data_IF_392089372088
#
_entry.id   IF_392089372088
#
_cell.length_a   1.000
_cell.length_b   1.000
_cell.length_c   1.000
_cell.angle_alpha   90.00
_cell.angle_beta   90.00
_cell.angle_gamma   90.00
#
_symmetry.space_group_name_H-M   'P 1'
#
loop_
_entity.id
_entity.type
_entity.pdbx_description
1 polymer ?
#
# COMPACT_ATOMS: atom_id res chain seq x y z
N UNK A 1 24.72 6.16 10.90
CA UNK A 1 23.91 4.96 11.54
C UNK A 1 22.58 5.30 10.54
N UNK A 2 21.74 3.47 10.21
CA UNK A 2 21.07 3.93 9.15
C UNK A 2 19.34 3.31 10.45
N UNK A 3 18.44 3.76 10.49
CA UNK A 3 16.93 3.49 11.40
C UNK A 3 16.29 3.51 10.07
N UNK A 4 15.34 1.89 10.73
CA UNK A 4 13.82 1.89 10.28
C UNK A 4 12.79 2.44 10.85
N UNK A 5 12.21 3.22 10.51
CA UNK A 5 11.01 3.70 10.93
C UNK A 5 9.45 2.74 10.30
N UNK A 6 8.77 2.04 12.11
CA UNK A 6 7.60 1.61 11.16
C UNK A 6 6.10 2.79 11.98
N UNK A 7 5.87 2.94 10.24
CA UNK A 7 4.68 4.13 10.51
C UNK A 7 3.09 3.61 10.46
N UNK A 8 2.66 4.39 10.47
CA UNK A 8 1.03 4.30 9.90
C UNK A 8 0.06 6.05 9.20
N UNK A 9 -0.18 5.38 8.42
CA UNK A 9 -0.87 7.17 8.38
C UNK A 9 -2.68 7.17 7.42
N UNK A 10 -3.36 7.96 7.70
CA UNK A 10 -4.57 7.91 6.88
C UNK A 10 -3.86 8.90 5.67
N UNK A 11 -4.05 8.26 4.21
CA UNK A 11 -3.89 8.80 3.09
C UNK A 11 -4.83 10.09 2.80
N UNK A 12 -5.96 10.09 2.91
CA UNK A 12 -6.88 10.96 2.75
C UNK A 12 -6.53 12.31 2.57
N UNK A 13 -5.92 12.88 3.39
CA UNK A 13 -5.50 14.81 2.97
C UNK A 13 -4.12 14.75 2.51
N UNK A 14 -3.85 13.62 1.69
CA UNK A 14 -2.35 13.66 1.19
C UNK A 14 -2.52 13.30 -0.36
N UNK A 15 -1.45 13.64 -0.92
CA UNK A 15 -1.43 13.10 -2.58
C UNK A 15 -0.25 12.32 -2.77
N UNK A 16 -0.59 10.79 -1.70
CA UNK A 16 0.08 10.08 -1.68
C UNK A 16 1.27 9.88 -0.30
N UNK A 17 2.13 9.19 -0.98
CA UNK A 17 4.08 9.06 -0.29
C UNK A 17 5.06 10.29 -1.00
N UNK A 18 4.86 9.98 -1.95
CA UNK A 18 6.36 10.38 -2.56
C UNK A 18 5.97 12.18 -2.69
N UNK A 19 6.94 12.64 -2.32
CA UNK A 19 6.97 14.21 -2.02
C UNK A 19 7.25 14.45 -3.45
N UNK A 20 6.08 15.29 -4.09
CA UNK A 20 6.43 16.00 -5.69
C UNK A 20 5.48 17.47 -5.43
N UNK A 21 6.14 18.37 -6.59
CA UNK A 21 5.97 19.88 -6.59
C UNK A 21 4.35 19.69 -6.23
N UNK A 22 3.86 20.99 -5.43
CA UNK A 22 2.64 21.85 -5.32
C UNK A 22 1.66 20.45 -4.52
N UNK A 23 2.05 19.68 -4.22
CA UNK A 23 1.55 18.94 -3.36
C UNK A 23 1.79 18.04 -1.94
N UNK A 24 1.11 18.39 -1.26
CA UNK A 24 1.68 17.66 0.50
C UNK A 24 1.69 16.07 0.34
N UNK A 25 2.57 15.47 0.72
CA UNK A 25 2.78 14.14 1.17
C UNK A 25 3.30 13.81 1.92
N UNK A 26 3.15 12.35 2.63
CA UNK A 26 3.18 12.04 3.43
C UNK A 26 4.94 11.63 3.98
N UNK A 27 5.55 11.91 2.83
CA UNK A 27 6.88 11.84 2.75
C UNK A 27 7.17 12.87 3.41
N UNK A 28 6.87 13.96 2.87
CA UNK A 28 7.41 15.56 3.57
C UNK A 28 7.21 16.40 4.85
N UNK A 29 5.74 15.51 5.16
CA UNK A 29 5.73 16.13 6.37
C UNK A 29 6.23 15.10 7.87
N UNK A 30 6.52 14.18 7.60
CA UNK A 30 7.71 13.40 8.22
C UNK A 30 9.06 13.44 7.86
N UNK A 31 9.78 14.05 6.81
CA UNK A 31 10.95 14.48 6.73
C UNK A 31 11.08 15.99 7.68
N UNK A 32 10.01 16.20 7.71
CA UNK A 32 9.86 18.14 8.70
C UNK A 32 9.93 18.17 9.61
N UNK A 33 9.16 16.73 10.35
CA UNK A 33 9.30 16.33 11.54
C UNK A 33 10.41 16.16 12.47
N UNK A 34 11.05 14.56 11.53
CA UNK A 34 12.76 14.54 11.80
C UNK A 34 13.45 15.53 11.93
N UNK A 35 13.47 16.48 10.96
CA UNK A 35 14.80 17.30 10.23
C UNK A 35 14.96 18.15 11.58
N UNK A 36 13.41 19.08 12.09
CA UNK A 36 13.36 19.46 13.28
C UNK A 36 13.50 19.27 14.46
N UNK A 37 13.13 18.03 14.75
CA UNK A 37 13.73 16.77 16.01
C UNK A 37 15.45 16.74 16.32
N UNK A 38 15.58 16.34 15.12
CA UNK A 38 17.34 15.68 15.32
C UNK A 38 18.32 17.30 14.56
N UNK A 39 17.18 18.16 14.66
CA UNK A 39 18.37 19.16 13.94
C UNK A 39 19.24 19.18 13.07
N UNK A 40 18.86 18.26 11.69
CA UNK A 40 19.92 18.21 11.27
C UNK A 40 18.57 17.59 9.49
N UNK A 41 19.10 18.14 8.51
CA UNK A 41 17.95 17.59 7.35
C UNK A 41 17.72 16.23 7.28
N UNK A 42 17.14 16.05 7.46
CA UNK A 42 16.62 14.62 7.24
C UNK A 42 16.38 13.98 5.74
N UNK A 43 16.15 12.89 5.13
CA UNK A 43 15.61 12.65 3.99
C UNK A 43 15.18 11.29 4.12
N UNK A 44 13.64 10.81 4.13
CA UNK A 44 13.72 8.82 4.34
C UNK A 44 13.21 8.56 2.84
N UNK A 45 13.58 7.33 2.84
CA UNK A 45 13.30 6.52 1.69
C UNK A 45 12.01 5.30 2.16
N UNK A 46 11.16 5.23 1.56
CA UNK A 46 9.88 4.22 1.73
C UNK A 46 9.83 3.40 1.44
N UNK A 47 9.18 1.90 1.89
CA UNK A 47 9.12 0.57 1.45
C UNK A 47 8.46 0.25 0.18
N UNK A 48 7.59 1.79 -0.22
CA UNK A 48 7.03 1.57 -1.74
C UNK A 48 6.19 3.14 -1.69
N UNK A 49 5.41 3.10 -2.95
CA UNK A 49 4.78 4.65 -3.30
C UNK A 49 3.25 3.98 -2.96
N UNK A 50 2.69 4.67 -2.44
CA UNK A 50 0.71 5.09 -2.41
C UNK A 50 0.61 6.08 -3.31
N UNK A 51 -0.47 5.52 -4.09
CA UNK A 51 -1.29 7.29 -4.67
C UNK A 51 -1.85 7.90 -3.86
N UNK A 52 -2.16 8.79 -4.33
CA UNK A 52 -3.08 9.70 -3.44
C UNK A 52 -4.64 9.09 -2.82
N UNK A 53 -4.32 9.70 -1.65
CA UNK A 53 -6.00 9.02 -1.34
C UNK A 53 -6.00 7.85 -0.39
N UNK A 54 -4.30 7.19 -0.61
CA UNK A 54 -4.25 5.47 -0.44
C UNK A 54 -3.65 5.47 1.04
N UNK A 55 -4.39 4.45 2.36
CA UNK A 55 -3.80 4.62 3.48
C UNK A 55 -2.96 3.63 3.87
N UNK A 56 -2.24 3.63 4.73
CA UNK A 56 -1.23 2.31 5.17
C UNK A 56 -1.40 1.97 6.63
N UNK A 57 -1.78 0.93 7.22
CA UNK A 57 -2.05 0.54 8.67
C UNK A 57 -0.70 0.42 9.30
N UNK A 58 0.11 -0.18 8.03
CA UNK A 58 1.50 -0.63 8.55
C UNK A 58 2.22 -0.71 7.44
N UNK A 59 3.41 0.50 7.38
CA UNK A 59 4.56 1.25 6.25
C UNK A 59 5.85 0.97 7.04
N UNK A 60 6.78 0.99 6.37
CA UNK A 60 8.36 1.18 6.75
C UNK A 60 9.31 2.15 5.93
N UNK A 61 9.63 3.12 6.33
CA UNK A 61 11.09 3.49 6.21
C UNK A 61 12.13 3.82 6.84
N UNK A 62 13.10 3.67 5.89
CA UNK A 62 14.53 4.23 6.58
C UNK A 62 14.88 5.36 6.43
N UNK A 63 16.05 5.89 6.87
CA UNK A 63 16.97 7.47 7.10
C UNK A 63 18.11 6.41 7.65
N UNK A 64 18.87 7.71 7.47
CA UNK A 64 20.24 7.56 7.65
C UNK A 64 20.60 9.37 8.85
N UNK A 65 21.16 9.29 9.72
CA UNK A 65 21.30 10.20 11.18
C UNK A 65 22.91 9.56 11.79
N UNK A 66 23.56 11.05 11.45
CA UNK A 66 25.27 11.02 12.04
C UNK A 66 25.10 10.47 13.50
N UNK A 67 23.88 10.66 14.15
CA UNK A 67 24.18 10.52 15.38
C UNK A 67 23.40 9.03 16.01
N UNK A 68 23.96 8.82 17.73
CA UNK A 68 23.21 7.40 17.97
C UNK A 68 21.21 8.54 18.52
N UNK A 69 20.48 7.29 18.36
CA UNK A 69 19.40 7.89 19.25
C UNK A 69 19.01 7.01 20.45
N UNK A 70 19.72 7.54 21.19
CA UNK A 70 19.58 6.42 22.44
C UNK A 70 18.41 6.63 22.99
N UNK A 71 17.37 7.44 23.15
CA UNK A 71 16.13 7.03 23.62
C UNK A 71 15.16 7.06 22.74
N UNK A 72 14.68 5.71 22.11
CA UNK A 72 13.78 5.32 20.98
C UNK A 72 12.59 5.74 21.83
N UNK A 73 12.36 5.74 22.71
CA UNK A 73 10.45 5.83 22.68
C UNK A 73 10.83 7.24 23.35
N UNK A 74 11.76 8.02 23.68
CA UNK A 74 11.16 10.07 23.95
C UNK A 74 11.56 10.31 22.70
N UNK A 75 11.94 9.63 21.46
CA UNK A 75 12.20 10.01 20.05
C UNK A 75 10.77 9.75 19.71
N UNK A 76 10.27 8.95 19.34
CA UNK A 76 9.18 8.07 19.11
C UNK A 76 7.79 9.23 19.51
N UNK A 77 7.78 9.51 21.09
CA UNK A 77 6.68 10.24 21.40
C UNK A 77 7.03 11.69 20.98
N UNK A 78 8.41 12.28 20.88
CA UNK A 78 8.41 13.82 20.65
C UNK A 78 7.71 13.73 19.12
N UNK A 79 8.47 12.66 17.96
CA UNK A 79 7.76 12.77 16.72
C UNK A 79 6.39 12.59 16.79
N UNK A 80 6.08 11.96 17.28
CA UNK A 80 3.92 11.70 17.28
C UNK A 80 3.41 12.75 18.16
N UNK A 81 3.53 13.49 19.04
CA UNK A 81 3.58 15.24 19.30
C UNK A 81 3.81 16.25 18.10
N UNK A 82 4.61 16.29 17.47
CA UNK A 82 4.94 17.09 16.21
C UNK A 82 3.83 16.92 15.34
N UNK A 83 3.88 15.25 15.01
CA UNK A 83 3.04 15.04 13.54
C UNK A 83 1.63 15.18 13.62
N UNK A 84 1.02 15.32 12.81
CA UNK A 84 -0.24 15.42 12.56
C UNK A 84 -1.00 14.01 13.22
N UNK A 85 -3.02 14.35 13.35
CA UNK A 85 -2.78 13.26 14.30
C UNK A 85 -3.08 11.89 12.70
N UNK A 86 -3.45 12.11 11.79
CA UNK A 86 -3.32 11.29 10.72
C UNK A 86 -2.10 10.88 10.16
N UNK A 87 -0.71 10.99 10.54
CA UNK A 87 0.41 10.13 10.61
C UNK A 87 0.79 9.76 12.08
N UNK A 88 1.20 8.50 12.16
CA UNK A 88 2.11 8.01 13.70
C UNK A 88 3.38 7.10 13.20
N UNK A 89 4.30 7.43 13.93
CA UNK A 89 5.42 6.28 14.38
C UNK A 89 4.88 5.52 15.67
N UNK A 90 5.22 4.25 15.01
CA UNK A 90 5.00 2.93 15.96
C UNK A 90 6.22 2.93 16.26
N UNK A 91 7.59 2.17 15.52
CA UNK A 91 8.55 1.79 16.09
C UNK A 91 9.67 2.56 15.73
N UNK A 92 10.58 2.76 15.97
CA UNK A 92 12.55 2.47 15.60
C UNK A 92 13.20 1.71 16.07
N UNK A 93 13.74 1.38 15.04
CA UNK A 93 14.95 0.18 14.77
C UNK A 93 16.58 0.68 14.51
N UNK A 94 17.05 0.17 15.07
CA UNK A 94 18.41 0.28 14.56
C UNK A 94 18.68 -1.07 12.98
N UNK A 95 19.34 -0.33 12.15
CA UNK A 95 19.53 -1.76 11.03
C UNK A 95 21.11 -1.16 10.31
N UNK A 96 21.20 -2.49 9.45
CA UNK A 96 22.38 -2.66 8.61
C UNK A 96 22.50 -0.82 7.63
N UNK A 97 23.83 -0.39 7.43
CA UNK A 97 23.97 0.50 6.13
C UNK A 97 23.60 0.24 5.43
N UNK A 98 23.92 -1.10 4.50
CA UNK A 98 22.98 -1.36 3.46
C UNK A 98 21.36 -1.88 3.68
N UNK A 99 20.80 -1.95 4.35
CA UNK A 99 19.51 -2.44 4.14
C UNK A 99 18.77 -0.88 3.58
N UNK A 100 18.10 -1.38 2.61
CA UNK A 100 17.16 -0.47 1.95
C UNK A 100 15.49 -0.95 1.99
N UNK A 101 14.66 -0.05 2.55
CA UNK A 101 12.83 -0.27 2.75
C UNK A 101 12.29 -0.72 1.45
N UNK A 102 12.66 -0.35 0.43
CA UNK A 102 12.08 -0.68 -0.46
C UNK A 102 12.13 -1.69 -1.31
N UNK A 103 13.86 -1.89 -1.47
CA UNK A 103 14.55 -2.83 -2.28
C UNK A 103 14.53 -4.12 -1.48
N UNK A 104 14.74 -4.66 -0.18
CA UNK A 104 15.13 -5.01 0.91
C UNK A 104 13.44 -6.17 1.29
N UNK A 105 12.30 -5.40 0.98
CA UNK A 105 11.36 -6.09 1.40
C UNK A 105 11.11 -7.43 0.69
N UNK A 106 10.30 -8.68 0.90
CA UNK A 106 10.30 -9.40 0.20
C UNK A 106 9.06 -9.55 -0.21
N UNK A 107 7.91 -9.06 0.38
CA UNK A 107 6.55 -9.19 -0.13
C UNK A 107 5.90 -7.97 0.70
N UNK A 108 5.04 -7.35 0.18
CA UNK A 108 3.87 -6.88 0.68
C UNK A 108 2.58 -7.01 0.53
N UNK A 109 1.98 -6.70 1.68
CA UNK A 109 0.03 -6.84 1.90
C UNK A 109 -0.56 -5.96 1.47
N UNK A 110 -2.04 -5.65 0.44
CA UNK A 110 -2.66 -4.69 0.66
C UNK A 110 -3.96 -5.37 1.08
N UNK A 111 -5.03 -4.48 1.84
CA UNK A 111 -6.19 -4.45 2.08
C UNK A 111 -6.73 -3.72 1.15
N UNK A 112 -8.75 -4.33 0.38
CA UNK A 112 -9.06 -3.53 -0.33
C UNK A 112 -10.53 -3.60 0.49
N UNK A 113 -10.84 -2.43 1.21
CA UNK A 113 -11.98 -2.13 1.93
C UNK A 113 -13.47 -2.19 0.96
N UNK A 114 -14.47 -3.07 1.20
CA UNK A 114 -15.95 -2.68 0.08
C UNK A 114 -17.03 -2.75 1.25
N UNK A 115 -17.49 -1.85 1.11
CA UNK A 115 -19.02 -2.36 1.61
C UNK A 115 -20.22 -2.09 0.75
N UNK A 116 -21.33 -2.58 1.17
CA UNK A 116 -22.75 -2.82 -0.28
C UNK A 116 -23.93 -2.33 0.61
N UNK A 117 -23.68 -1.22 2.03
CA UNK A 117 -24.94 -0.65 2.29
C UNK A 117 -24.09 0.91 2.76
N UNK A 118 -24.41 1.70 3.21
CA UNK A 118 -24.36 2.83 3.57
C UNK A 118 -24.44 2.63 5.29
N UNK A 119 -22.94 3.47 5.14
CA UNK A 119 -22.73 3.67 6.40
C UNK A 119 -21.67 4.42 6.85
N UNK A 120 -21.92 5.91 7.35
CA UNK A 120 -21.38 7.38 7.26
C UNK A 120 -19.82 7.03 8.48
N UNK A 121 -19.90 5.75 9.11
CA UNK A 121 -18.53 5.79 9.95
C UNK A 121 -17.02 5.04 8.80
N UNK A 122 -17.70 4.85 7.85
CA UNK A 122 -16.50 3.96 6.74
C UNK A 122 -16.31 4.77 5.11
N UNK A 123 -17.55 6.27 5.32
CA UNK A 123 -16.88 7.02 4.35
C UNK A 123 -15.71 7.55 3.28
N UNK A 124 -14.72 7.38 4.53
CA UNK A 124 -13.32 8.01 4.00
C UNK A 124 -12.45 6.77 4.46
N UNK A 125 -12.96 5.42 4.22
CA UNK A 125 -12.10 4.05 4.99
C UNK A 125 -12.78 2.98 4.06
N UNK A 126 -13.28 3.11 2.99
CA UNK A 126 -14.24 2.18 2.63
C UNK A 126 -14.29 2.44 1.03
N UNK A 127 -15.04 1.70 0.12
CA UNK A 127 -15.54 1.86 -1.14
C UNK A 127 -17.42 1.67 -0.79
N UNK A 128 -18.00 2.25 -0.98
CA UNK A 128 -19.27 1.62 -1.20
C UNK A 128 -19.85 2.06 -2.49
N UNK A 129 -20.30 0.51 -2.38
CA UNK A 129 -20.60 0.20 -3.63
C UNK A 129 -22.49 -0.34 -3.85
N UNK A 130 -22.96 0.54 -4.07
CA UNK A 130 -24.70 0.31 -4.09
C UNK A 130 -24.84 -0.45 -5.30
N UNK A 131 -24.65 -1.60 -5.00
CA UNK A 131 -24.95 -2.69 -6.04
C UNK A 131 -24.79 -4.44 -5.21
N UNK A 132 -25.31 -5.55 -6.02
CA UNK A 132 -25.22 -6.81 -5.64
C UNK A 132 -24.47 -7.00 -5.97
N UNK A 133 -23.28 -8.15 -5.68
CA UNK A 133 -22.04 -8.67 -5.94
C UNK A 133 -21.89 -9.88 -5.54
N UNK A 134 -21.54 -10.79 -6.57
CA UNK A 134 -21.28 -12.14 -6.59
C UNK A 134 -19.70 -12.36 -5.92
N UNK A 135 -19.47 -12.30 -4.56
CA UNK A 135 -18.04 -12.36 -3.91
C UNK A 135 -17.87 -13.58 -4.30
N UNK A 136 -18.58 -15.11 -4.45
CA UNK A 136 -17.58 -16.11 -4.96
C UNK A 136 -17.43 -16.26 -5.94
N UNK A 137 -18.22 -15.58 -7.38
CA UNK A 137 -17.65 -15.16 -8.62
C UNK A 137 -16.28 -14.43 -8.49
N UNK A 138 -16.05 -13.29 -7.42
CA UNK A 138 -14.95 -12.61 -7.52
C UNK A 138 -13.96 -13.56 -6.50
N UNK A 139 -14.08 -14.11 -5.73
CA UNK A 139 -13.10 -15.42 -4.86
C UNK A 139 -12.71 -16.47 -6.24
N UNK A 140 -13.29 -16.96 -7.11
CA UNK A 140 -13.28 -17.76 -7.95
C UNK A 140 -12.01 -16.86 -9.21
N UNK A 141 -12.79 -15.88 -9.87
CA UNK A 141 -12.08 -15.22 -10.76
C UNK A 141 -10.38 -14.72 -9.76
N UNK A 142 -10.32 -14.11 -8.58
CA UNK A 142 -9.11 -14.06 -8.26
C UNK A 142 -8.25 -15.18 -8.03
N UNK A 143 -7.92 -16.21 -7.73
CA UNK A 143 -7.64 -17.74 -7.96
C UNK A 143 -6.97 -17.53 -9.14
N UNK A 144 -7.48 -17.21 -10.26
CA UNK A 144 -6.23 -17.20 -11.58
C UNK A 144 -5.23 -16.55 -11.62
N UNK A 145 -5.14 -15.57 -10.44
CA UNK A 145 -4.01 -14.51 -10.26
C UNK A 145 -2.75 -14.72 -10.10
N UNK A 146 -2.80 -15.92 -9.63
CA UNK A 146 -1.91 -17.07 -8.89
C UNK A 146 -1.31 -18.10 -10.19
N UNK A 147 -1.76 -18.24 -11.56
CA UNK A 147 -1.02 -18.43 -12.73
C UNK A 147 -0.52 -17.77 -13.64
N UNK A 148 -0.28 -16.60 -13.26
CA UNK A 148 0.63 -15.33 -14.04
C UNK A 148 1.98 -14.51 -13.44
N UNK A 149 2.42 -14.18 -14.06
CA UNK A 149 3.34 -12.91 -13.66
C UNK A 149 3.69 -12.11 -14.49
N UNK A 150 3.14 -11.53 -15.18
CA UNK A 150 3.40 -10.68 -16.49
C UNK A 150 1.85 -9.52 -15.80
N UNK A 151 2.01 -8.76 -15.09
CA UNK A 151 0.89 -7.76 -15.07
C UNK A 151 0.67 -6.36 -15.47
N UNK A 152 1.39 -6.28 -16.90
CA UNK A 152 1.37 -5.25 -17.57
C UNK A 152 -0.23 -4.51 -17.51
N UNK A 153 -1.21 -5.32 -18.00
CA UNK A 153 -2.26 -4.71 -18.14
C UNK A 153 -3.06 -3.63 -16.86
N UNK A 154 -2.40 -4.46 -15.57
CA UNK A 154 -2.87 -3.45 -14.58
C UNK A 154 -2.12 -2.79 -13.98
N UNK A 155 -0.96 -1.88 -14.21
CA UNK A 155 -0.01 -1.32 -14.58
C UNK A 155 -0.77 -0.10 -14.84
N UNK A 156 -0.27 1.02 -14.36
CA UNK A 156 -0.52 2.66 -14.74
C UNK A 156 -0.03 2.88 -16.18
N UNK A 157 -0.74 3.44 -17.15
CA UNK A 157 0.10 4.09 -18.43
C UNK A 157 1.25 4.84 -18.20
N UNK A 158 1.95 4.70 -19.31
CA UNK A 158 3.53 5.39 -19.06
C UNK A 158 4.36 5.13 -17.58
N UNK A 159 3.95 4.20 -17.20
CA UNK A 159 5.07 3.65 -15.57
C UNK A 159 6.60 3.56 -16.38
N UNK A 160 7.53 4.34 -15.85
CA UNK A 160 8.86 3.58 -15.69
C UNK A 160 9.31 2.63 -14.84
N UNK A 161 9.41 1.42 -15.22
CA UNK A 161 8.90 0.09 -14.79
C UNK A 161 10.02 -0.77 -15.30
N UNK A 162 11.05 -1.55 -15.01
CA UNK A 162 12.42 -2.52 -15.80
C UNK A 162 11.34 -3.90 -16.29
N UNK A 163 10.62 -3.70 -15.25
CA UNK A 163 9.42 -5.43 -15.16
C UNK A 163 7.63 -5.30 -14.93
N UNK A 164 7.68 -6.27 -15.48
CA UNK A 164 5.75 -5.98 -15.12
C UNK A 164 5.50 -7.21 -14.24
N UNK A 165 6.64 -8.26 -14.25
CA UNK A 165 6.35 -9.06 -13.36
C UNK A 165 6.31 -8.90 -11.71
N UNK A 166 5.44 -9.64 -11.26
CA UNK A 166 5.28 -9.57 -10.02
C UNK A 166 4.51 -11.48 -9.46
N UNK A 167 4.95 -11.71 -8.15
CA UNK A 167 4.50 -13.37 -8.07
C UNK A 167 3.18 -12.73 -6.77
N UNK A 168 2.20 -13.25 -7.23
CA UNK A 168 1.49 -12.94 -6.36
C UNK A 168 1.34 -14.30 -5.04
N UNK A 169 0.97 -14.26 -3.76
CA UNK A 169 1.13 -15.33 -3.05
C UNK A 169 0.14 -15.39 -2.43
N UNK A 170 -1.18 -14.14 -2.56
CA UNK A 170 -2.42 -14.40 -1.33
C UNK A 170 -3.28 -13.57 -2.37
N UNK A 171 -4.74 -13.73 -2.80
CA UNK A 171 -5.56 -13.20 -3.52
C UNK A 171 -6.97 -13.65 -3.43
N UNK A 172 -7.67 -12.99 -1.84
CA UNK A 172 -8.76 -14.10 -1.35
C UNK A 172 -10.49 -12.51 -1.17
N UNK A 173 -11.16 -12.49 -1.21
CA UNK A 173 -12.23 -11.53 -0.52
C UNK A 173 -12.75 -12.13 0.56
N UNK A 174 -13.02 -11.70 1.47
CA UNK A 174 -13.46 -12.30 3.20
C UNK A 174 -14.70 -10.88 3.91
N UNK A 175 -15.44 -11.75 4.71
CA UNK A 175 -16.46 -10.60 5.01
C UNK A 175 -15.66 -10.22 6.45
N UNK A 176 -15.78 -9.06 7.04
CA UNK A 176 -14.70 -8.95 8.48
C UNK A 176 -15.54 -7.91 8.74
N UNK A 177 -15.90 -7.72 10.20
CA UNK A 177 -16.71 -6.20 10.76
C UNK A 177 -17.45 -5.74 9.80
N UNK A 178 -18.57 -6.23 9.34
CA UNK A 178 -19.56 -5.55 8.68
C UNK A 178 -18.96 -4.85 6.86
N UNK A 179 -18.39 -5.08 6.30
CA UNK A 179 -17.44 -5.03 5.14
C UNK A 179 -16.68 -6.35 4.40
N UNK A 180 -16.60 -5.97 3.25
CA UNK A 180 -15.81 -6.67 2.35
C UNK A 180 -14.41 -6.75 2.17
N UNK A 181 -13.55 -7.29 2.99
CA UNK A 181 -11.89 -7.37 2.31
C UNK A 181 -11.40 -8.09 1.32
N UNK A 182 -10.53 -7.08 0.70
CA UNK A 182 -9.76 -7.75 -0.73
C UNK A 182 -8.92 -7.99 0.18
N UNK A 183 -7.95 -9.12 0.89
CA UNK A 183 -6.27 -9.08 0.81
C UNK A 183 -5.92 -9.58 -0.61
N UNK A 184 -4.57 -8.72 -0.53
CA UNK A 184 -3.61 -9.57 -2.01
C UNK A 184 -1.87 -9.26 -1.12
N UNK A 185 -1.42 -10.03 -1.48
CA UNK A 185 0.23 -10.31 -1.11
C UNK A 185 0.81 -10.62 -2.33
N UNK A 186 1.71 -9.84 -2.31
CA UNK A 186 2.99 -10.18 -3.20
C UNK A 186 4.36 -9.72 -3.16
N UNK A 187 5.22 -10.47 -4.25
CA UNK A 187 6.68 -9.62 -3.67
C UNK A 187 7.28 -7.95 -3.94
N UNK A 188 6.13 -7.74 -4.91
CA UNK A 188 5.86 -6.52 -5.74
C UNK A 188 4.80 -5.64 -6.11
N UNK A 189 4.19 -5.22 -6.25
CA UNK A 189 3.49 -4.48 -7.28
C UNK A 189 3.62 -3.08 -7.75
N UNK A 190 2.88 -3.12 -8.73
CA UNK A 190 2.98 -1.85 -9.87
C UNK A 190 2.24 -0.86 -9.64
N UNK A 191 2.55 0.16 -10.11
CA UNK A 191 1.70 1.52 -9.82
C UNK A 191 0.21 1.20 -10.15
N UNK A 192 -0.70 1.54 -9.08
CA UNK A 192 -2.23 1.15 -9.41
C UNK A 192 -2.53 -0.29 -9.55
N UNK A 193 -2.14 -1.33 -9.89
CA UNK A 193 -1.93 -2.22 -10.00
C UNK A 193 -3.32 -3.03 -8.85
N UNK A 194 -3.48 -3.10 -7.89
CA UNK A 194 -4.53 -3.62 -6.84
C UNK A 194 -5.72 -2.99 -7.16
N UNK A 195 -5.96 -1.39 -7.45
CA UNK A 195 -7.07 -0.80 -7.61
C UNK A 195 -7.27 -1.41 -8.88
N UNK A 196 -7.17 -1.23 -9.80
CA UNK A 196 -7.41 -2.06 -11.46
C UNK A 196 -7.64 -3.55 -11.37
N UNK A 197 -7.32 -4.63 -10.76
CA UNK A 197 -7.49 -5.96 -10.04
C UNK A 197 -8.42 -5.59 -9.25
N UNK A 198 -9.07 -4.77 -8.41
CA UNK A 198 -10.34 -5.05 -7.74
C UNK A 198 -11.28 -4.53 -8.21
N UNK A 199 -11.47 -3.38 -9.53
CA UNK A 199 -12.43 -2.96 -10.50
C UNK A 199 -12.60 -4.11 -11.27
N UNK A 200 -11.74 -5.23 -11.95
CA UNK A 200 -12.14 -6.16 -12.84
C UNK A 200 -12.74 -7.18 -11.82
N UNK A 201 -12.19 -7.56 -10.67
CA UNK A 201 -13.15 -8.13 -9.95
C UNK A 201 -14.25 -8.02 -9.94
N UNK A 202 -14.71 -6.70 -9.41
CA UNK A 202 -15.89 -6.40 -9.00
C UNK A 202 -16.74 -6.18 -10.52
N UNK A 203 -16.66 -5.89 -11.54
CA UNK A 203 -16.85 -5.90 -12.61
C UNK A 203 -17.81 -7.35 -13.40
N UNK A 204 -17.04 -8.63 -12.77
CA UNK A 204 -17.05 -9.86 -12.85
C UNK A 204 -18.27 -9.99 -11.61
N UNK A 205 -17.47 -9.48 -10.38
CA UNK A 205 -18.94 -9.92 -9.17
C UNK A 205 -20.36 -9.08 -9.85
N UNK A 206 -20.28 -8.13 -10.39
CA UNK A 206 -21.52 -7.33 -11.37
C UNK A 206 -22.39 -8.45 -12.25
N UNK A 207 -21.65 -9.47 -12.32
CA UNK A 207 -21.69 -10.17 -13.89
C UNK A 207 -22.19 -9.52 -15.00
N UNK A 208 -20.88 -8.53 -15.57
CA UNK A 208 -20.78 -8.50 -16.33
C UNK A 208 -19.92 -8.60 -17.52
N UNK A 209 -19.21 -9.07 -16.84
CA UNK A 209 -18.47 -10.39 -17.40
C UNK A 209 -18.21 -11.36 -16.92
N UNK A 210 -17.96 -13.20 -17.72
CA UNK A 210 -17.62 -13.82 -17.16
C UNK A 210 -16.19 -14.05 -16.21
N UNK A 211 -16.48 -15.42 -15.16
CA UNK A 211 -15.03 -15.31 -13.97
C UNK A 211 -13.48 -15.45 -15.23
N UNK A 212 -14.01 -16.32 -16.60
CA UNK A 212 -12.62 -16.14 -17.82
C UNK A 212 -12.19 -15.12 -17.96
N UNK A 213 -13.37 -13.70 -17.73
CA UNK A 213 -12.52 -12.56 -18.66
C UNK A 213 -11.57 -11.83 -18.02
N UNK A 214 -10.78 -12.10 -16.85
CA UNK A 214 -9.66 -11.81 -16.09
C UNK A 214 -9.02 -12.85 -16.62
N UNK A 215 -8.51 -13.80 -17.25
CA UNK A 215 -7.47 -14.55 -18.31
C UNK A 215 -7.15 -13.40 -19.39
N UNK A 216 -8.21 -13.13 -19.90
CA UNK A 216 -8.40 -12.49 -21.09
C UNK A 216 -7.92 -11.00 -20.84
N UNK A 217 -8.02 -10.43 -19.91
CA UNK A 217 -7.61 -9.10 -19.36
C UNK A 217 -5.68 -8.98 -19.42
N UNK A 218 -5.49 -10.06 -18.32
CA UNK A 218 -4.30 -10.15 -18.35
C UNK A 218 -3.46 -10.49 -19.81
N UNK A 219 -4.12 -11.63 -20.46
CA UNK A 219 -3.42 -12.26 -22.05
C UNK A 219 -3.02 -11.19 -22.99
N UNK A 220 -4.21 -9.78 -22.67
CA UNK A 220 -4.41 -8.51 -23.22
C UNK A 220 -2.91 -7.91 -23.30
N UNK A 221 -2.49 -7.45 -22.06
CA UNK A 221 -1.46 -7.06 -21.52
C UNK A 221 -2.11 -5.39 -21.56
N UNK A 222 -3.30 -5.15 -22.26
CA UNK A 222 -3.65 -3.65 -22.18
C UNK A 222 -4.16 -3.35 -21.02
N UNK A 223 -3.79 -1.97 -20.18
CA UNK A 223 -4.87 -1.56 -19.46
C UNK A 223 -6.26 -0.97 -19.60
N UNK A 224 -6.48 -1.18 -21.05
CA UNK A 224 -7.77 -0.60 -21.62
C UNK A 224 -8.94 -1.67 -20.80
N UNK A 225 -8.27 -3.22 -21.29
CA UNK A 225 -9.04 -4.24 -21.09
C UNK A 225 -9.28 -4.79 -20.07
N UNK A 226 -8.58 -3.67 -18.69
CA UNK A 226 -9.09 -3.58 -17.27
C UNK A 226 -10.17 -3.18 -16.57
N UNK A 227 -10.77 -3.07 -15.90
CA UNK A 227 -11.82 -3.19 -15.10
C UNK A 227 -10.86 -1.26 -14.41
N UNK A 228 -11.73 -0.69 -14.21
CA UNK A 228 -11.64 0.44 -13.62
C UNK A 228 -10.66 0.62 -13.07
N UNK A 229 -9.83 1.84 -11.91
CA UNK A 229 -9.40 2.06 -10.97
C UNK A 229 -10.41 2.17 -9.88
N UNK A 230 -10.48 1.34 -8.79
CA UNK A 230 -11.34 1.82 -7.60
C UNK A 230 -11.02 2.80 -7.07
N UNK A 231 -11.86 3.38 -5.94
CA UNK A 231 -11.48 4.58 -5.38
C UNK A 231 -10.69 4.52 -4.45
N UNK A 232 -9.47 5.27 -4.29
CA UNK A 232 -8.39 4.67 -3.59
C UNK A 232 -8.63 4.83 -1.78
N UNK A 233 -9.67 5.44 -1.18
CA UNK A 233 -9.69 5.60 -0.12
C UNK A 233 -10.28 3.75 1.03
N UNK A 234 -10.46 3.08 -0.02
CA UNK A 234 -10.34 1.61 0.43
C UNK A 234 -9.22 0.70 0.51
N UNK A 235 -7.94 1.43 -0.57
CA UNK A 235 -6.91 0.76 -0.16
C UNK A 235 -6.11 1.03 0.97
N UNK A 236 -5.15 -0.15 1.19
CA UNK A 236 -4.54 0.14 2.43
C UNK A 236 -3.13 -0.61 2.33
N UNK A 237 -1.99 -0.49 2.58
CA UNK A 237 -0.85 -0.98 2.67
C UNK A 237 -1.19 -1.50 4.46
N UNK A 238 -1.15 -2.92 4.67
CA UNK A 238 -0.88 -3.09 6.00
C UNK A 238 0.12 -4.29 6.36
N UNK A 239 0.78 -4.73 5.54
CA UNK A 239 1.88 -5.64 6.10
C UNK A 239 3.01 -5.38 4.89
N UNK A 240 4.34 -5.58 5.25
CA UNK A 240 5.89 -5.56 4.42
C UNK A 240 6.57 -6.44 5.17
N UNK A 241 6.95 -7.32 4.45
CA UNK A 241 7.82 -8.99 5.11
C UNK A 241 9.47 -8.36 4.53
N UNK A 242 10.26 -8.31 5.47
CA UNK A 242 11.87 -7.96 5.50
C UNK A 242 12.77 -9.86 5.67
N UNK A 243 13.87 -10.12 5.23
CA UNK A 243 14.26 -10.96 6.01
C UNK A 243 14.40 -11.22 7.12
N UNK A 244 14.91 -12.16 7.63
CA UNK A 244 15.25 -12.30 9.32
C UNK A 244 16.49 -11.75 9.19
N UNK A 245 16.87 -11.70 10.30
CA UNK A 245 18.12 -10.71 10.85
C UNK A 245 18.09 -9.19 10.19
N UNK A 246 17.25 -8.61 9.76
CA UNK A 246 17.22 -6.91 9.41
C UNK A 246 17.26 -5.73 10.56
N UNK A 247 17.08 -6.21 11.53
CA UNK A 247 17.22 -5.44 13.10
C UNK A 247 18.35 -5.89 13.63
N UNK A 248 19.13 -4.77 14.14
CA UNK A 248 20.00 -4.86 14.76
C UNK A 248 20.32 -5.09 16.68
N UNK A 249 19.02 -5.00 16.83
CA UNK A 249 17.87 -4.65 18.02
C UNK A 249 17.39 -6.07 18.20
N UNK A 250 17.55 -7.14 17.67
CA UNK A 250 16.58 -8.36 18.54
C UNK A 250 17.87 -9.03 19.02
#
# INVERSE_FOLDING_TARGET
MRYLLELSFNGANYHGWQIQPKSVSVQEIIEKCLSIILNEKISIVGAGRTDSGVHASYFCAHFDYSNLIVNKLDFIYKSNSFLPFDISIKNLFEVKDDFHARFGALSRTYQYKLNTFKDPFLANSSYYLKKDIDFYKMNLAALKLYNYQDFKCFSKSNSDVNTFNCIITNASWTFKENHWVFEISANRFLRNMVRAIVGTLIEIGEGKHKINHLDSVIKSKSREEAGYSVPAQGLYLTNIIYPKNTLLDE
#
